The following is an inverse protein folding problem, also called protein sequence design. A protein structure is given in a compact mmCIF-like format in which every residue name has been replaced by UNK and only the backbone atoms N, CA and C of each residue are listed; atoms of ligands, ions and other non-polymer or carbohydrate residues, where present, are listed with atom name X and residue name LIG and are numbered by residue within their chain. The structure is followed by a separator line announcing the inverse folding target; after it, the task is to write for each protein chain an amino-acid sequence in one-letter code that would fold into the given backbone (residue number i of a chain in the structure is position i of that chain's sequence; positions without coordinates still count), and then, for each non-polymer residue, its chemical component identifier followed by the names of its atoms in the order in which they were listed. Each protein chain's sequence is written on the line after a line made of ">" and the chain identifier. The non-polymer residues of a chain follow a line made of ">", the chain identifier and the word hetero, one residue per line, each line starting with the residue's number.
data_IF_129896610358
#
_entry.id   IF_129896610358
#
_cell.length_a   1.000
_cell.length_b   1.000
_cell.length_c   1.000
_cell.angle_alpha   90.00
_cell.angle_beta   90.00
_cell.angle_gamma   90.00
#
_symmetry.space_group_name_H-M   'P 1'
#
loop_
_entity.id
_entity.type
_entity.pdbx_description
1 polymer ?
#
# COMPACT_ATOMS: atom_id res chain seq x y z
N UNK A 1 -6.05 18.39 5.08
CA UNK A 1 -4.57 18.35 4.48
C UNK A 1 -4.46 17.07 4.67
N UNK A 2 -4.67 15.79 3.83
CA UNK A 2 -4.19 14.39 4.17
C UNK A 2 -2.50 14.30 4.26
N UNK A 3 -2.04 13.72 5.65
CA UNK A 3 -1.02 13.30 5.10
C UNK A 3 -1.27 11.66 5.11
N UNK A 4 -0.19 10.98 3.76
CA UNK A 4 -0.78 9.73 3.77
C UNK A 4 0.74 9.04 3.47
N UNK A 5 0.97 7.80 4.33
CA UNK A 5 2.35 7.42 4.23
C UNK A 5 1.99 5.72 3.46
N UNK A 6 2.94 5.38 2.94
CA UNK A 6 2.67 3.77 2.35
C UNK A 6 3.78 2.73 2.60
N UNK A 7 3.76 2.57 3.90
CA UNK A 7 5.07 1.30 4.17
C UNK A 7 4.99 0.44 3.97
N UNK A 8 5.94 -0.72 3.33
CA UNK A 8 5.74 -2.21 3.47
C UNK A 8 5.73 -2.55 4.97
N UNK A 9 6.12 -3.96 5.12
CA UNK A 9 5.96 -4.30 6.50
C UNK A 9 7.43 -4.21 7.18
N UNK A 10 8.59 -4.21 6.40
CA UNK A 10 9.95 -3.85 7.27
C UNK A 10 9.81 -2.30 7.18
N UNK A 11 9.58 -1.57 6.02
CA UNK A 11 8.91 -0.15 7.05
C UNK A 11 8.60 0.14 8.06
N UNK A 12 7.39 -0.58 8.19
CA UNK A 12 6.49 0.14 8.77
C UNK A 12 6.98 -0.53 10.65
N UNK A 13 8.03 -1.57 10.83
CA UNK A 13 8.75 -1.82 11.86
C UNK A 13 9.70 -0.63 12.39
N UNK A 14 10.14 -0.40 10.96
CA UNK A 14 11.27 0.92 11.30
C UNK A 14 10.24 2.13 11.88
N UNK A 15 9.75 2.49 11.63
CA UNK A 15 8.96 3.68 11.45
C UNK A 15 8.28 3.77 12.65
N UNK A 16 7.79 2.20 13.44
CA UNK A 16 7.21 2.01 14.52
C UNK A 16 8.37 1.55 15.70
N UNK A 17 9.62 1.60 15.31
CA UNK A 17 10.57 1.34 16.20
C UNK A 17 10.50 -0.13 16.87
N UNK A 18 9.61 -0.86 16.32
CA UNK A 18 9.40 -2.56 16.68
C UNK A 18 10.21 -3.30 15.88
N UNK A 19 9.57 -4.72 16.92
CA UNK A 19 10.38 -6.06 15.47
C UNK A 19 9.07 -6.19 14.38
N UNK A 20 9.41 -6.48 13.08
CA UNK A 20 8.96 -6.60 11.80
C UNK A 20 7.38 -7.89 12.73
N UNK A 21 6.19 -7.40 12.00
CA UNK A 21 5.32 -8.00 12.53
C UNK A 21 5.22 -9.07 11.55
N UNK A 22 5.05 -10.51 12.70
CA UNK A 22 5.07 -11.99 12.35
C UNK A 22 3.53 -12.23 11.85
N UNK A 23 2.20 -11.48 12.12
CA UNK A 23 1.08 -11.66 11.04
C UNK A 23 0.48 -10.27 10.67
N UNK A 24 -0.33 -10.50 9.97
CA UNK A 24 -1.38 -9.83 9.65
C UNK A 24 -2.12 -8.59 10.73
N UNK A 25 -2.53 -9.33 11.94
CA UNK A 25 -2.78 -8.57 12.99
C UNK A 25 -2.01 -7.75 13.74
N UNK A 26 -0.48 -8.50 13.51
CA UNK A 26 0.41 -7.38 14.06
C UNK A 26 0.62 -6.19 13.52
N UNK A 27 0.34 -6.83 12.21
CA UNK A 27 1.08 -5.26 11.13
C UNK A 27 -0.27 -4.45 11.31
N UNK A 28 -1.16 -4.58 11.29
CA UNK A 28 -2.50 -3.45 11.80
C UNK A 28 -1.92 -2.81 12.82
N UNK A 29 -2.06 -3.46 13.85
CA UNK A 29 -1.94 -3.05 15.42
C UNK A 29 -0.66 -1.88 15.10
N UNK A 30 0.52 -2.46 14.44
CA UNK A 30 1.83 -1.26 14.19
C UNK A 30 1.01 -0.03 13.53
N UNK A 31 0.63 -0.38 12.61
CA UNK A 31 0.40 0.50 11.62
C UNK A 31 -0.90 1.75 12.24
N UNK A 32 -2.13 1.17 13.02
CA UNK A 32 -2.85 1.85 13.86
C UNK A 32 -2.42 2.71 15.05
N UNK A 33 -1.04 2.11 15.11
CA UNK A 33 -0.71 2.89 16.46
C UNK A 33 0.52 3.62 15.56
N UNK A 34 1.06 3.56 14.65
CA UNK A 34 1.37 5.06 13.52
C UNK A 34 0.58 5.86 12.97
N UNK A 35 -0.70 5.10 12.64
CA UNK A 35 -1.26 6.36 12.32
C UNK A 35 -1.79 7.28 13.05
N UNK A 36 -2.30 6.91 14.44
CA UNK A 36 -2.61 7.63 15.29
C UNK A 36 -1.91 8.38 15.73
N UNK A 37 -0.31 8.17 15.81
CA UNK A 37 0.75 9.06 16.25
C UNK A 37 1.15 9.63 15.42
N UNK A 38 1.19 9.42 14.54
CA UNK A 38 1.54 10.88 13.58
C UNK A 38 0.17 11.39 12.67
N UNK A 39 -0.92 11.09 12.88
CA UNK A 39 -2.31 12.06 12.45
C UNK A 39 -2.22 11.69 10.90
N UNK A 40 -1.51 10.61 10.34
CA UNK A 40 -1.34 10.14 9.44
C UNK A 40 -2.23 9.46 8.76
N UNK A 41 -2.75 9.06 7.58
CA UNK A 41 -3.12 7.59 6.61
C UNK A 41 -2.15 7.07 6.43
N UNK A 42 -2.28 5.53 6.91
CA UNK A 42 -1.23 4.64 6.59
C UNK A 42 -1.43 3.57 5.89
N UNK A 43 -1.05 3.44 4.55
CA UNK A 43 -1.42 2.11 3.72
C UNK A 43 -0.32 0.86 3.91
N UNK A 44 -0.17 0.06 4.72
CA UNK A 44 0.33 -0.78 4.84
C UNK A 44 0.25 -2.03 3.74
N UNK A 45 1.24 -2.41 2.94
CA UNK A 45 1.92 -2.95 1.77
C UNK A 45 2.20 -4.30 2.18
N UNK A 46 1.85 -5.47 1.53
CA UNK A 46 2.14 -6.81 1.84
C UNK A 46 1.89 -7.46 2.84
N UNK A 47 0.52 -7.43 3.11
CA UNK A 47 0.16 -8.56 3.96
C UNK A 47 0.03 -9.73 3.32
N UNK A 48 1.20 -10.44 4.43
CA UNK A 48 1.43 -11.95 4.48
C UNK A 48 2.11 -12.29 3.37
N UNK A 49 3.25 -12.65 3.94
CA UNK A 49 4.56 -12.91 2.59
C UNK A 49 4.88 -14.24 2.22
N UNK A 50 3.01 -15.22 1.60
CA UNK A 50 3.10 -16.43 0.96
C UNK A 50 1.41 -16.79 0.63
N UNK A 51 1.33 -16.83 -0.64
CA UNK A 51 0.43 -17.35 -1.35
C UNK A 51 0.48 -16.59 -2.44
N UNK A 52 -0.70 -16.75 -2.97
CA UNK A 52 -0.89 -16.33 -4.48
C UNK A 52 -1.67 -14.52 -4.92
N UNK A 53 -2.09 -14.37 -3.13
CA UNK A 53 -2.59 -12.68 -2.91
C UNK A 53 -1.67 -12.05 -2.19
N UNK A 54 -2.23 -10.71 -2.16
CA UNK A 54 -1.52 -9.91 -1.63
C UNK A 54 -2.49 -9.04 -1.22
N UNK A 55 -2.45 -8.81 0.26
CA UNK A 55 -3.34 -7.50 0.90
C UNK A 55 -2.70 -6.35 1.35
N UNK A 56 -3.16 -5.36 0.93
CA UNK A 56 -2.90 -4.38 1.72
C UNK A 56 -3.83 -3.42 2.52
N UNK A 57 -3.48 -2.75 3.94
CA UNK A 57 -5.04 -2.07 4.49
C UNK A 57 -4.36 -0.91 4.78
N UNK A 58 -5.83 0.03 4.45
CA UNK A 58 -5.38 1.67 4.82
C UNK A 58 -6.32 1.40 6.02
N UNK A 59 -5.32 2.38 7.05
CA UNK A 59 -5.58 2.74 8.35
C UNK A 59 -5.57 4.29 8.22
N UNK A 60 -7.08 4.71 9.47
CA UNK A 60 -7.40 6.17 9.14
C UNK A 60 -7.38 6.61 10.27
N UNK A 61 -7.39 7.70 10.94
CA UNK A 61 -7.42 8.31 12.42
C UNK A 61 -9.32 7.90 12.30
N UNK A 62 -9.88 7.51 13.61
CA UNK A 62 -11.03 7.71 13.59
C UNK A 62 -12.15 7.08 12.67
N UNK A 63 -11.67 5.92 11.61
CA UNK A 63 -12.14 5.11 10.60
C UNK A 63 -11.75 3.92 10.47
N UNK A 64 -13.00 2.87 10.31
CA UNK A 64 -12.64 1.42 10.49
C UNK A 64 -11.35 1.37 8.90
N UNK A 65 -10.76 -0.10 9.13
CA UNK A 65 -9.46 -0.23 7.98
C UNK A 65 -10.54 -0.86 6.91
N UNK A 66 -9.89 -0.04 5.90
CA UNK A 66 -10.10 -0.91 5.08
C UNK A 66 -9.30 -1.69 3.72
N UNK A 67 -9.48 -3.13 3.82
CA UNK A 67 -8.44 -4.15 3.11
C UNK A 67 -8.64 -4.04 1.58
N UNK A 68 -7.65 -4.21 1.18
CA UNK A 68 -7.60 -3.84 -0.26
C UNK A 68 -7.32 -5.13 -1.10
N UNK A 69 -7.99 -6.54 -1.21
CA UNK A 69 -7.23 -7.65 -1.90
C UNK A 69 -6.74 -7.94 -3.67
N UNK A 70 -5.84 -8.02 -4.17
CA UNK A 70 -5.35 -8.50 -5.02
C UNK A 70 -4.28 -9.76 -5.26
N UNK A 71 -4.70 -10.57 -6.61
CA UNK A 71 -3.32 -11.42 -6.83
C UNK A 71 -2.06 -11.45 -6.70
N UNK A 72 -1.31 -11.73 -6.25
CA UNK A 72 0.36 -11.11 -5.88
C UNK A 72 1.03 -11.69 -7.30
N UNK A 73 1.49 -10.19 -7.93
CA UNK A 73 1.92 -10.44 -9.21
C UNK A 73 3.70 -11.02 -9.29
N UNK A 74 3.51 -11.67 -9.80
CA UNK A 74 4.57 -12.65 -9.89
C UNK A 74 6.46 -12.43 -9.60
N UNK A 75 6.19 -11.14 -10.44
CA UNK A 75 7.87 -9.98 -10.46
C UNK A 75 7.70 -9.04 -9.89
N UNK A 76 8.07 -8.07 -9.08
CA UNK A 76 8.66 -7.35 -8.73
C UNK A 76 8.96 -6.04 -10.17
N UNK A 77 8.34 -4.85 -9.74
CA UNK A 77 9.35 -3.59 -10.70
C UNK A 77 9.55 -2.97 -9.46
N UNK A 78 10.77 -2.30 -9.49
CA UNK A 78 11.51 -0.86 -9.02
C UNK A 78 10.15 0.16 -9.88
N UNK A 79 10.11 1.14 -8.55
CA UNK A 79 9.10 2.18 -8.67
C UNK A 79 7.64 1.78 -8.47
N UNK A 80 7.12 1.05 -8.48
CA UNK A 80 5.92 0.46 -8.00
C UNK A 80 5.13 1.45 -6.83
N UNK A 81 6.10 1.50 -5.95
CA UNK A 81 5.94 2.46 -4.66
C UNK A 81 5.98 3.85 -4.61
N UNK A 82 6.57 4.61 -5.80
CA UNK A 82 6.79 5.52 -6.28
C UNK A 82 5.37 5.78 -7.13
N UNK A 83 4.69 5.30 -8.28
CA UNK A 83 3.64 5.08 -8.92
C UNK A 83 2.58 4.87 -8.24
N UNK A 84 2.36 4.43 -7.40
CA UNK A 84 1.31 3.86 -6.31
C UNK A 84 0.96 5.61 -5.55
N UNK A 85 1.99 6.34 -4.98
CA UNK A 85 1.96 7.23 -4.32
C UNK A 85 1.67 8.31 -5.10
N UNK A 86 2.54 8.90 -6.33
CA UNK A 86 1.85 9.60 -7.47
C UNK A 86 0.31 9.49 -7.62
N UNK A 87 -0.56 8.05 -7.87
CA UNK A 87 -1.89 7.76 -8.49
C UNK A 87 -2.20 8.31 -7.29
N UNK A 88 -1.82 8.27 -6.11
CA UNK A 88 -3.15 8.29 -4.80
C UNK A 88 -3.09 9.94 -5.09
N UNK A 89 -1.81 10.62 -4.68
CA UNK A 89 -1.97 12.13 -4.65
C UNK A 89 -2.77 13.11 -5.94
N UNK A 90 -2.16 12.43 -7.27
CA UNK A 90 -3.15 12.80 -8.32
C UNK A 90 -4.68 12.59 -8.20
N UNK A 91 -5.31 11.21 -7.73
CA UNK A 91 -6.86 11.16 -7.55
C UNK A 91 -7.40 12.19 -6.47
N UNK A 92 -6.43 12.44 -5.33
CA UNK A 92 -6.91 13.02 -4.31
C UNK A 92 -7.04 14.88 -4.86
N UNK A 93 -6.28 14.88 -5.85
CA UNK A 93 -6.20 16.54 -6.63
C UNK A 93 -7.33 16.80 -7.05
N UNK A 94 -7.85 15.77 -7.31
CA UNK A 94 -9.22 15.35 -8.76
C UNK A 94 -10.40 15.67 -7.17
N UNK A 95 -10.09 15.57 -6.08
CA UNK A 95 -11.48 15.43 -5.24
C UNK A 95 -12.12 13.91 -4.94
N UNK A 96 -11.30 12.79 -5.68
CA UNK A 96 -11.39 11.43 -4.97
C UNK A 96 -11.58 11.64 -2.94
N UNK A 97 -11.98 10.55 -2.73
CA UNK A 97 -11.50 10.17 -1.20
C UNK A 97 -10.57 9.48 -1.39
N UNK A 98 -9.86 9.35 0.07
CA UNK A 98 -8.61 8.61 0.14
C UNK A 98 -9.07 6.84 -0.53
N UNK A 99 -9.27 6.43 -0.09
CA UNK A 99 -10.29 5.01 -0.31
C UNK A 99 -10.23 4.79 -1.70
N UNK A 100 -10.93 5.78 -2.59
CA UNK A 100 -11.07 5.68 -3.98
C UNK A 100 -9.30 6.03 -4.73
N UNK A 101 -9.08 6.55 -4.19
CA UNK A 101 -7.59 7.65 -4.80
C UNK A 101 -6.72 6.08 -4.82
N UNK A 102 -6.53 5.46 -3.27
CA UNK A 102 -6.05 4.16 -2.72
C UNK A 102 -6.15 2.69 -3.78
N UNK A 103 -7.79 2.47 -3.70
CA UNK A 103 -8.61 1.73 -5.25
C UNK A 103 -7.71 1.85 -6.82
N UNK A 104 -8.28 3.36 -7.27
CA UNK A 104 -7.63 3.47 -8.23
C UNK A 104 -6.06 3.38 -8.81
N UNK A 105 -5.45 3.76 -7.91
CA UNK A 105 -3.72 3.75 -7.76
C UNK A 105 -3.41 2.20 -7.88
N UNK A 106 -3.55 1.70 -6.82
CA UNK A 106 -3.45 0.20 -7.08
C UNK A 106 -4.16 -0.68 -8.05
N UNK A 107 -4.84 -0.11 -8.93
CA UNK A 107 -5.61 -0.82 -10.23
C UNK A 107 -4.66 -0.23 -11.12
N UNK A 108 -3.96 0.69 -11.52
CA UNK A 108 -2.83 1.68 -11.98
C UNK A 108 -1.91 1.00 -12.37
N UNK A 109 -1.06 0.39 -10.91
CA UNK A 109 0.15 0.03 -10.61
C UNK A 109 -0.13 -1.65 -11.58
N UNK A 110 -1.27 -1.92 -11.31
CA UNK A 110 -1.39 -3.12 -11.30
C UNK A 110 -1.44 -2.99 -12.88
N UNK A 111 -2.22 -2.82 -13.87
CA UNK A 111 -2.32 -2.31 -14.76
C UNK A 111 -0.97 -2.10 -15.72
N UNK A 112 0.25 -1.51 -14.81
CA UNK A 112 1.26 -1.29 -15.34
C UNK A 112 2.17 -2.02 -15.05
N UNK A 113 2.17 -2.94 -14.23
CA UNK A 113 2.97 -4.30 -14.18
C UNK A 113 2.56 -5.15 -15.25
N UNK A 114 1.07 -5.71 -15.47
CA UNK A 114 0.60 -5.71 -16.76
C UNK A 114 1.07 -6.02 -17.75
N UNK A 115 1.55 -4.57 -18.50
CA UNK A 115 1.76 -4.43 -19.56
C UNK A 115 3.18 -4.69 -19.81
N UNK A 116 3.87 -3.92 -18.54
CA UNK A 116 5.21 -4.73 -18.44
C UNK A 116 6.10 -6.08 -18.84
N UNK A 117 4.92 -6.76 -19.29
CA UNK A 117 5.14 -8.08 -19.46
C UNK A 117 5.35 -8.48 -20.69
N UNK A 118 4.91 -7.46 -21.75
CA UNK A 118 4.62 -7.15 -23.09
C UNK A 118 5.77 -6.78 -23.65
N UNK A 119 6.56 -5.97 -22.60
CA UNK A 119 7.76 -5.42 -23.22
C UNK A 119 8.99 -6.47 -22.87
N UNK A 120 8.71 -7.77 -23.85
CA UNK A 120 10.07 -8.18 -23.50
C UNK A 120 11.08 -7.55 -24.36
N UNK A 121 12.55 -7.62 -23.60
CA UNK A 121 13.60 -7.28 -24.27
C UNK A 121 13.76 -7.39 -25.76
N UNK A 122 13.78 -7.16 -26.75
CA UNK A 122 14.11 -7.29 -28.36
C UNK A 122 15.66 -7.95 -27.70
N UNK A 123 15.68 -9.36 -27.97
CA UNK A 123 16.87 -10.22 -27.81
C UNK A 123 18.05 -9.27 -28.73
#
# INVERSE_FOLDING_TARGET
>A
MVIFVTPNLVELARLTGSAPASDEKGAWRQADELSRTVGAAVLVKGGHAQGSRCIDVLLQPNLPSVRFDAPRWPRGMRGTGCMLSSAVASSLAHGASLEASVSRARQYVFDALARSKDIEPKS
#
